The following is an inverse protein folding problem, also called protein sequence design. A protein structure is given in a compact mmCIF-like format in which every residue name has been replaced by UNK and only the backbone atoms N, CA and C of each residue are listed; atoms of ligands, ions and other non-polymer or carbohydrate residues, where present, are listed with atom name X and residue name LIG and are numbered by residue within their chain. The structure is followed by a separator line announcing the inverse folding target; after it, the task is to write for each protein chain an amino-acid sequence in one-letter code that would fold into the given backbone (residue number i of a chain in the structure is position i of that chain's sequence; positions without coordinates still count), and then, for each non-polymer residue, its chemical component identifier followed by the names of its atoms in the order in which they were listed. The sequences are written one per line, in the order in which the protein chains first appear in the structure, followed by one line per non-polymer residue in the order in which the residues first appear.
data_IF_030974004756
#
_entry.id   IF_030974004756
#
_cell.length_a   1.000
_cell.length_b   1.000
_cell.length_c   1.000
_cell.angle_alpha   90.00
_cell.angle_beta   90.00
_cell.angle_gamma   90.00
#
_symmetry.space_group_name_H-M   'P 1'
#
loop_
_entity.id
_entity.type
_entity.pdbx_description
1 polymer ?
#
# COMPACT_ATOMS: atom_id res chain seq x y z
N UNK A 1 -14.58 -0.13 -39.13
CA UNK A 1 -13.95 -0.91 -40.55
C UNK A 1 -12.96 -2.00 -39.87
N UNK A 2 -12.49 -2.90 -39.96
CA UNK A 2 -11.70 -3.76 -39.11
C UNK A 2 -10.34 -3.67 -39.58
N UNK A 3 -9.86 -3.52 -38.57
CA UNK A 3 -8.21 -3.56 -39.04
C UNK A 3 -7.63 -4.83 -38.81
N UNK A 4 -6.47 -4.32 -40.38
CA UNK A 4 -6.01 -5.95 -40.68
C UNK A 4 -4.52 -5.94 -40.79
N UNK A 5 -4.22 -7.12 -40.97
CA UNK A 5 -2.39 -7.35 -40.75
C UNK A 5 -2.06 -6.53 -41.42
N UNK A 6 -2.95 -6.30 -42.84
CA UNK A 6 -2.11 -5.67 -44.20
C UNK A 6 -2.09 -3.59 -43.89
N UNK A 7 -3.21 -3.44 -43.15
CA UNK A 7 -3.31 -1.59 -42.91
C UNK A 7 -2.39 -1.78 -41.37
N UNK A 8 -2.02 -2.80 -40.73
CA UNK A 8 -0.96 -2.51 -39.52
C UNK A 8 0.42 -2.40 -40.79
N UNK A 9 0.94 -3.54 -41.14
CA UNK A 9 2.02 -3.50 -41.99
C UNK A 9 2.14 -1.82 -42.84
N UNK A 10 1.37 -1.98 -43.41
CA UNK A 10 1.58 -0.31 -44.26
C UNK A 10 1.42 0.86 -43.28
N UNK A 11 0.88 0.81 -42.30
CA UNK A 11 1.34 2.30 -41.03
C UNK A 11 2.24 2.33 -40.16
N UNK A 12 3.06 0.72 -39.86
CA UNK A 12 4.31 0.41 -39.13
C UNK A 12 5.50 0.61 -39.92
N UNK A 13 5.32 0.62 -41.34
CA UNK A 13 6.26 0.64 -42.34
C UNK A 13 7.24 -0.97 -42.27
N UNK A 14 6.37 -1.85 -42.06
CA UNK A 14 7.13 -2.95 -41.62
C UNK A 14 6.12 -3.94 -42.75
N UNK A 15 6.89 -5.42 -43.12
CA UNK A 15 6.10 -6.54 -44.13
C UNK A 15 5.29 -6.93 -42.97
N UNK A 16 3.98 -7.29 -43.61
CA UNK A 16 2.77 -8.68 -43.14
C UNK A 16 3.15 -9.59 -42.51
N UNK A 17 4.22 -10.47 -43.08
CA UNK A 17 4.60 -11.63 -42.71
C UNK A 17 5.44 -11.18 -41.34
N UNK A 18 6.16 -10.13 -40.94
CA UNK A 18 6.63 -9.50 -39.57
C UNK A 18 6.00 -9.45 -38.88
N UNK A 19 5.00 -8.27 -39.28
CA UNK A 19 3.06 -8.18 -38.71
C UNK A 19 2.90 -9.43 -37.91
N UNK A 20 2.24 -10.20 -39.17
CA UNK A 20 1.91 -11.42 -38.65
C UNK A 20 2.66 -12.46 -37.51
N UNK A 21 3.75 -12.68 -37.63
CA UNK A 21 4.28 -13.44 -36.90
C UNK A 21 4.76 -12.41 -35.37
N UNK A 22 4.67 -11.68 -35.35
CA UNK A 22 4.92 -10.29 -34.25
C UNK A 22 3.48 -10.59 -33.23
N UNK A 23 2.12 -10.47 -33.66
CA UNK A 23 0.74 -10.55 -33.35
C UNK A 23 0.57 -11.80 -32.95
N UNK A 24 0.89 -12.91 -33.49
CA UNK A 24 0.85 -14.46 -33.64
C UNK A 24 1.72 -14.57 -32.24
N UNK A 25 2.73 -14.09 -32.18
CA UNK A 25 3.44 -14.48 -30.31
C UNK A 25 4.58 -15.26 -31.12
N UNK A 26 5.32 -15.17 -32.17
CA UNK A 26 5.98 -16.87 -32.58
C UNK A 26 7.65 -16.41 -31.95
N UNK A 27 7.62 -17.11 -31.20
CA UNK A 27 9.00 -17.60 -30.31
C UNK A 27 10.28 -17.10 -31.39
N UNK A 28 10.13 -17.38 -32.87
CA UNK A 28 11.47 -17.87 -33.47
C UNK A 28 11.48 -16.45 -34.12
N UNK A 29 10.64 -15.05 -34.11
CA UNK A 29 10.78 -13.73 -34.43
C UNK A 29 12.15 -12.74 -33.65
N UNK A 30 13.15 -12.95 -34.52
CA UNK A 30 14.17 -11.94 -33.90
C UNK A 30 13.48 -10.38 -34.80
N UNK A 31 13.48 -9.13 -33.42
CA UNK A 31 13.23 -8.22 -34.03
C UNK A 31 13.59 -7.01 -32.82
N UNK A 32 14.17 -5.73 -33.03
CA UNK A 32 14.44 -4.93 -32.17
C UNK A 32 13.06 -4.72 -31.37
N UNK A 33 13.88 -4.51 -30.14
CA UNK A 33 12.51 -3.69 -29.39
C UNK A 33 11.73 -2.93 -29.70
N UNK A 34 12.28 -1.28 -30.39
CA UNK A 34 11.92 -0.49 -31.13
C UNK A 34 10.63 -1.30 -32.14
N UNK A 35 11.60 -1.93 -33.02
CA UNK A 35 10.57 -2.55 -33.78
C UNK A 35 9.42 -3.01 -33.79
N UNK A 36 9.21 -3.74 -32.18
CA UNK A 36 8.17 -4.09 -32.04
C UNK A 36 7.18 -3.53 -31.25
N UNK A 37 7.78 -2.36 -30.21
CA UNK A 37 6.76 -0.99 -29.96
C UNK A 37 6.29 -0.76 -31.38
N UNK A 38 6.52 0.19 -32.37
CA UNK A 38 6.03 0.74 -33.20
C UNK A 38 5.32 -0.39 -33.62
N UNK A 39 5.16 -1.53 -34.04
CA UNK A 39 3.65 -2.65 -34.32
C UNK A 39 2.62 -2.37 -33.45
N UNK A 40 3.08 -2.82 -32.30
CA UNK A 40 2.21 -2.42 -31.41
C UNK A 40 1.67 -1.61 -30.98
N UNK A 41 1.86 0.13 -31.16
CA UNK A 41 1.26 1.07 -31.31
C UNK A 41 0.52 1.05 -31.72
N UNK A 42 0.82 0.76 -33.48
CA UNK A 42 -0.46 0.99 -35.01
C UNK A 42 -1.30 0.20 -34.49
N UNK A 43 -1.27 -1.34 -33.70
CA UNK A 43 -2.22 -2.47 -33.96
C UNK A 43 -3.39 -1.79 -32.54
N UNK A 44 -2.72 -1.21 -31.61
CA UNK A 44 -3.44 -0.32 -30.90
C UNK A 44 -4.27 0.29 -31.06
N UNK A 45 -3.82 1.62 -32.39
CA UNK A 45 -4.52 2.95 -32.56
C UNK A 45 -5.42 2.19 -33.70
N UNK A 46 -5.02 1.45 -34.48
CA UNK A 46 -6.04 0.69 -35.04
C UNK A 46 -7.07 0.02 -34.57
N UNK A 47 -7.41 -0.27 -33.15
CA UNK A 47 -8.32 -1.45 -32.57
C UNK A 47 -8.12 -2.63 -32.64
N UNK A 48 -7.10 -3.44 -33.08
CA UNK A 48 -6.70 -4.64 -33.81
C UNK A 48 -7.85 -5.55 -32.96
N UNK A 49 -6.99 -5.51 -31.72
CA UNK A 49 -7.58 -6.54 -30.28
C UNK A 49 -9.04 -6.24 -30.14
N UNK A 50 -9.91 -5.34 -30.69
CA UNK A 50 -11.27 -5.56 -30.13
C UNK A 50 -11.85 -6.12 -31.05
N UNK A 51 -12.17 -6.71 -32.07
CA UNK A 51 -12.17 -7.60 -33.11
C UNK A 51 -11.67 -8.88 -32.80
N UNK A 52 -10.32 -9.25 -32.26
CA UNK A 52 -10.02 -10.58 -32.36
C UNK A 52 -10.12 -11.22 -31.12
N UNK A 53 -11.07 -10.90 -30.31
CA UNK A 53 -11.70 -11.65 -29.10
C UNK A 53 -12.58 -12.90 -29.21
N UNK A 54 -12.99 -12.63 -30.62
CA UNK A 54 -14.46 -13.70 -30.98
C UNK A 54 -13.89 -15.19 -31.67
N UNK A 55 -12.75 -15.45 -32.08
CA UNK A 55 -11.86 -15.95 -32.54
C UNK A 55 -10.79 -16.95 -32.71
N UNK A 56 -10.15 -16.80 -31.75
CA UNK A 56 -8.76 -17.41 -30.88
C UNK A 56 -9.25 -17.63 -29.95
N UNK A 57 -8.81 -19.34 -29.68
CA UNK A 57 -8.17 -19.79 -28.19
C UNK A 57 -7.07 -19.61 -28.21
N UNK A 58 -6.42 -18.35 -28.54
CA UNK A 58 -5.03 -18.03 -28.05
C UNK A 58 -4.99 -17.35 -26.22
N UNK A 59 -4.22 -17.99 -25.59
CA UNK A 59 -4.47 -17.44 -24.22
C UNK A 59 -3.74 -16.05 -24.19
N UNK A 60 -4.86 -15.83 -23.39
CA UNK A 60 -4.23 -13.41 -23.40
C UNK A 60 -2.89 -13.60 -23.05
N UNK A 61 -2.41 -12.91 -24.19
CA UNK A 61 -0.82 -12.24 -23.72
C UNK A 61 -0.65 -11.69 -22.06
N UNK A 62 -0.21 -12.29 -21.22
CA UNK A 62 -0.35 -12.24 -20.08
C UNK A 62 0.69 -11.20 -19.28
N UNK A 63 0.09 -9.75 -19.25
CA UNK A 63 0.77 -8.82 -18.50
C UNK A 63 1.99 -9.37 -17.55
N UNK A 64 3.11 -9.29 -18.04
CA UNK A 64 4.39 -9.45 -17.50
C UNK A 64 4.64 -8.00 -16.19
N UNK A 65 4.33 -8.12 -14.92
CA UNK A 65 4.69 -6.92 -14.23
C UNK A 65 5.40 -7.14 -13.13
N UNK A 66 6.11 -6.35 -12.75
CA UNK A 66 7.08 -6.19 -11.64
C UNK A 66 6.51 -5.65 -10.45
N UNK A 67 7.08 -6.44 -9.18
CA UNK A 67 6.51 -5.68 -8.02
C UNK A 67 8.27 -4.79 -7.52
N UNK A 68 8.08 -3.94 -7.76
CA UNK A 68 9.17 -3.38 -6.40
C UNK A 68 8.73 -3.02 -5.24
N UNK A 69 9.60 -3.86 -4.73
CA UNK A 69 9.40 -4.10 -2.87
C UNK A 69 10.60 -3.74 -2.27
N UNK A 70 10.19 -2.41 -1.89
CA UNK A 70 11.30 -0.98 -0.98
C UNK A 70 11.07 -1.17 0.31
N UNK A 71 10.87 -2.37 1.29
CA UNK A 71 10.47 -2.51 2.28
C UNK A 71 11.92 -3.00 3.00
N UNK A 72 12.92 -2.59 4.23
CA UNK A 72 13.87 -3.08 4.66
C UNK A 72 13.70 -4.41 5.46
N UNK A 73 15.12 -5.07 5.12
CA UNK A 73 14.77 -6.26 5.96
C UNK A 73 14.71 -6.14 7.57
N UNK A 74 15.07 -4.84 8.24
CA UNK A 74 14.44 -5.07 9.29
C UNK A 74 12.89 -4.66 9.65
N UNK A 75 12.29 -4.17 8.95
CA UNK A 75 11.21 -3.84 9.06
C UNK A 75 10.17 -4.93 8.75
N UNK A 76 10.61 -5.71 8.02
CA UNK A 76 10.19 -6.75 7.63
C UNK A 76 9.93 -7.86 8.52
N UNK A 77 11.22 -7.99 9.35
CA UNK A 77 11.25 -8.67 10.51
C UNK A 77 10.54 -8.24 11.67
N UNK A 78 9.96 -7.19 11.70
CA UNK A 78 9.51 -6.39 12.87
C UNK A 78 8.04 -6.23 12.57
N UNK A 79 7.54 -6.08 11.22
CA UNK A 79 6.40 -6.01 11.04
C UNK A 79 5.72 -6.71 10.02
N UNK A 80 4.92 -7.80 10.05
CA UNK A 80 4.55 -8.63 9.29
C UNK A 80 3.07 -8.17 7.91
N UNK A 81 2.86 -6.77 8.53
CA UNK A 81 1.62 -6.27 7.61
C UNK A 81 2.71 -5.97 6.25
N UNK A 82 3.65 -5.73 6.03
CA UNK A 82 4.55 -6.00 4.53
C UNK A 82 4.47 -7.16 3.99
N UNK A 83 4.68 -8.19 4.60
CA UNK A 83 5.12 -9.24 4.41
C UNK A 83 3.35 -10.01 3.89
N UNK A 84 2.45 -9.75 4.27
CA UNK A 84 1.41 -9.97 3.82
C UNK A 84 0.99 -9.39 2.89
N UNK A 85 0.87 -8.27 2.69
CA UNK A 85 0.86 -7.11 1.73
C UNK A 85 1.32 -8.02 0.23
N UNK A 86 2.80 -8.17 0.40
CA UNK A 86 3.46 -8.61 -0.59
C UNK A 86 2.76 -10.03 -1.04
N UNK A 87 2.34 -10.82 -0.38
CA UNK A 87 1.63 -12.53 -0.26
C UNK A 87 0.39 -12.05 -1.37
N UNK A 88 -0.10 -11.26 -1.07
CA UNK A 88 -1.54 -10.46 -1.08
C UNK A 88 -1.27 -10.31 -2.77
N UNK A 89 -0.71 -9.32 -2.88
CA UNK A 89 -0.36 -8.87 -4.23
C UNK A 89 0.17 -10.32 -5.42
N UNK A 90 1.33 -10.84 -4.66
CA UNK A 90 1.71 -11.64 -5.50
C UNK A 90 0.07 -12.79 -5.81
N UNK A 91 -0.65 -13.19 -4.96
CA UNK A 91 -1.64 -13.89 -5.22
C UNK A 91 -3.03 -13.12 -6.60
N UNK A 92 -3.09 -11.66 -6.21
CA UNK A 92 -4.12 -11.19 -6.86
C UNK A 92 -3.32 -11.08 -8.56
N UNK A 93 -2.50 -10.80 -8.50
CA UNK A 93 -1.82 -10.92 -9.82
C UNK A 93 -1.47 -12.53 -10.93
N UNK A 94 -1.18 -13.61 -9.52
CA UNK A 94 -1.16 -14.63 -10.14
C UNK A 94 -3.19 -14.91 -10.73
N UNK A 95 -4.02 -14.60 -9.48
CA UNK A 95 -5.51 -15.10 -10.20
C UNK A 95 -6.12 -14.20 -11.35
N UNK A 96 -5.14 -12.95 -11.42
CA UNK A 96 -5.67 -11.95 -13.08
C UNK A 96 -4.93 -12.80 -14.21
N UNK A 97 -4.18 -14.04 -13.83
CA UNK A 97 -3.69 -14.15 -14.74
C UNK A 97 -2.11 -14.09 -15.55
N UNK A 98 -1.59 -12.87 -14.90
CA UNK A 98 -0.24 -11.92 -14.75
C UNK A 98 0.88 -12.98 -14.01
N UNK A 99 2.54 -12.38 -14.81
CA UNK A 99 3.66 -13.19 -14.10
C UNK A 99 3.64 -12.08 -13.27
N UNK A 100 4.47 -12.25 -12.17
CA UNK A 100 5.04 -10.90 -11.31
C UNK A 100 6.65 -11.59 -11.11
N UNK A 101 7.72 -10.48 -11.39
CA UNK A 101 8.99 -10.61 -11.33
C UNK A 101 9.21 -9.83 -10.10
N UNK A 102 9.97 -9.81 -8.91
CA UNK A 102 10.18 -9.06 -8.01
C UNK A 102 11.73 -8.66 -7.35
N UNK A 103 11.36 -6.85 -7.21
CA UNK A 103 12.57 -6.45 -7.38
C UNK A 103 12.87 -5.98 -6.08
N UNK A 104 14.09 -5.88 -5.59
CA UNK A 104 14.86 -5.13 -4.30
C UNK A 104 15.15 -4.20 -4.45
N UNK A 105 15.20 -3.38 -5.79
CA UNK A 105 16.51 -2.52 -5.81
C UNK A 105 15.61 -1.78 -7.00
N UNK A 106 15.42 -0.87 -7.25
CA UNK A 106 14.92 0.18 -8.15
C UNK A 106 16.00 0.12 -9.48
N UNK A 107 17.51 0.13 -9.51
CA UNK A 107 18.27 0.30 -10.61
C UNK A 107 17.80 -1.49 -11.62
N UNK A 108 17.85 -2.34 -10.69
CA UNK A 108 17.91 -3.78 -11.58
C UNK A 108 16.11 -4.03 -12.66
N UNK A 109 15.41 -2.85 -12.02
CA UNK A 109 13.91 -3.12 -12.16
C UNK A 109 14.27 -1.87 -13.37
N UNK A 110 15.27 -0.86 -13.60
CA UNK A 110 15.08 -0.03 -14.54
C UNK A 110 15.90 -0.30 -15.49
N UNK A 111 16.91 -1.21 -14.77
CA UNK A 111 17.38 -2.33 -16.52
C UNK A 111 16.26 -3.51 -17.12
N UNK A 112 15.75 -3.70 -16.54
CA UNK A 112 14.69 -4.78 -16.95
C UNK A 112 13.24 -4.05 -17.29
N UNK A 113 13.16 -3.32 -17.53
CA UNK A 113 11.81 -2.13 -17.96
C UNK A 113 11.61 -2.83 -18.77
N UNK A 114 12.23 -3.13 -20.17
CA UNK A 114 11.59 -3.27 -21.08
C UNK A 114 10.68 -4.63 -21.38
N UNK A 115 11.19 -4.87 -19.99
CA UNK A 115 10.76 -6.82 -19.79
C UNK A 115 8.87 -6.69 -19.36
N UNK A 116 8.54 -5.67 -19.08
CA UNK A 116 7.46 -4.86 -18.22
C UNK A 116 6.55 -4.23 -18.96
N UNK A 117 5.16 -4.44 -18.47
CA UNK A 117 4.08 -3.39 -18.81
C UNK A 117 3.78 -2.24 -17.77
N UNK A 118 3.88 -2.62 -17.03
CA UNK A 118 3.62 -1.72 -15.28
C UNK A 118 4.57 -2.31 -14.43
N UNK A 119 4.30 -1.73 -12.93
CA UNK A 119 4.57 -2.37 -11.64
C UNK A 119 3.73 -2.24 -10.45
N UNK A 120 4.05 -3.01 -9.69
CA UNK A 120 2.95 -2.13 -8.59
C UNK A 120 4.79 -2.01 -7.48
N UNK A 121 4.33 -0.98 -6.70
CA UNK A 121 5.53 -0.29 -6.02
C UNK A 121 4.89 -0.28 -4.22
N UNK A 122 5.94 -1.36 -3.33
CA UNK A 122 5.60 -1.40 -1.85
C UNK A 122 6.78 -0.71 -1.26
N UNK A 123 6.72 0.28 -0.44
CA UNK A 123 7.67 0.73 0.63
C UNK A 123 8.33 1.50 -0.26
N UNK A 124 9.34 2.50 -0.20
CA UNK A 124 10.44 3.03 -0.84
C UNK A 124 11.39 3.67 -0.25
N UNK A 125 11.90 2.51 0.79
CA UNK A 125 12.77 2.11 1.50
C UNK A 125 14.69 3.05 0.49
N UNK A 126 15.13 3.57 0.90
CA UNK A 126 16.83 3.48 0.22
C UNK A 126 16.30 4.30 -1.42
N UNK A 127 15.39 4.77 -2.13
CA UNK A 127 14.31 5.31 -3.32
C UNK A 127 14.62 6.79 -3.24
N UNK A 128 15.61 7.22 -4.26
CA UNK A 128 15.33 8.74 -4.36
C UNK A 128 14.65 9.25 -5.41
N UNK A 129 14.42 10.61 -5.33
CA UNK A 129 13.49 10.78 -6.25
C UNK A 129 13.97 10.86 -7.43
N UNK A 130 15.24 10.94 -8.19
CA UNK A 130 16.10 10.78 -9.49
C UNK A 130 15.76 9.55 -10.15
N UNK A 131 15.77 8.42 -9.27
CA UNK A 131 15.37 6.90 -9.27
C UNK A 131 13.80 7.05 -9.98
N UNK A 132 13.19 7.48 -9.28
CA UNK A 132 11.80 7.27 -9.40
C UNK A 132 11.29 8.24 -11.07
N UNK A 133 12.08 9.56 -10.98
CA UNK A 133 12.07 9.91 -12.27
C UNK A 133 12.75 9.33 -13.87
N UNK A 134 13.60 8.79 -13.55
CA UNK A 134 14.57 7.76 -14.49
C UNK A 134 13.29 6.57 -14.41
N UNK A 135 13.32 5.66 -13.15
CA UNK A 135 12.12 4.42 -13.63
C UNK A 135 10.61 5.24 -13.94
N UNK A 136 10.12 6.09 -14.21
CA UNK A 136 8.95 6.63 -14.63
C UNK A 136 9.27 6.59 -16.20
N UNK A 137 10.18 7.27 -16.98
CA UNK A 137 11.01 7.46 -18.29
C UNK A 137 10.71 6.19 -18.81
N UNK A 138 11.36 5.04 -17.93
CA UNK A 138 11.36 3.32 -18.61
C UNK A 138 10.39 2.55 -18.51
N UNK A 139 9.21 2.93 -17.68
CA UNK A 139 8.48 1.83 -17.07
C UNK A 139 7.29 3.46 -16.12
N UNK A 140 6.45 3.73 -17.08
CA UNK A 140 5.59 5.18 -16.66
C UNK A 140 4.75 3.98 -16.01
N UNK A 141 3.53 2.98 -16.25
CA UNK A 141 2.82 2.46 -15.87
C UNK A 141 3.07 1.78 -14.63
N UNK A 142 2.85 2.38 -13.22
CA UNK A 142 2.97 2.38 -11.73
C UNK A 142 1.95 2.22 -11.06
N UNK A 143 2.16 1.52 -9.98
CA UNK A 143 0.78 2.07 -9.28
C UNK A 143 1.83 1.33 -7.35
N UNK A 144 1.82 2.40 -6.40
CA UNK A 144 2.17 2.36 -5.40
C UNK A 144 0.98 2.20 -4.18
N UNK A 145 0.68 1.13 -3.48
CA UNK A 145 0.72 0.59 -2.23
C UNK A 145 1.02 0.97 -0.86
N UNK A 146 0.28 1.46 0.18
CA UNK A 146 0.12 1.80 1.32
C UNK A 146 0.93 2.95 1.47
N UNK A 147 1.65 3.46 0.15
CA UNK A 147 2.58 5.12 0.25
C UNK A 147 2.81 4.89 -1.02
N UNK A 148 2.61 6.25 -1.52
CA UNK A 148 3.15 7.04 -3.03
C UNK A 148 4.31 7.66 -2.72
N UNK A 149 5.47 7.51 -3.08
CA UNK A 149 6.18 8.71 -2.61
C UNK A 149 6.33 9.75 -3.82
N UNK A 150 6.01 9.40 -5.06
CA UNK A 150 5.37 10.31 -6.33
C UNK A 150 3.93 10.44 -6.47
N UNK A 151 3.37 11.24 -6.13
CA UNK A 151 1.82 11.21 -6.87
C UNK A 151 1.56 11.71 -7.62
N UNK A 152 3.04 12.56 -8.30
CA UNK A 152 2.49 13.09 -9.50
C UNK A 152 2.71 12.27 -11.05
N UNK A 153 3.85 11.31 -10.77
CA UNK A 153 4.11 10.39 -11.41
C UNK A 153 3.27 9.03 -11.84
N UNK A 154 3.32 8.85 -10.74
CA UNK A 154 2.31 7.10 -10.28
C UNK A 154 1.30 7.23 -9.43
N UNK A 155 -0.11 6.35 -9.93
CA UNK A 155 -1.26 6.15 -9.95
C UNK A 155 -1.03 5.40 -7.73
N UNK A 156 -2.03 5.13 -6.94
CA UNK A 156 -1.63 4.83 -5.72
C UNK A 156 -3.13 4.23 -5.26
N UNK A 157 -2.82 2.81 -4.49
CA UNK A 157 -4.08 2.48 -3.62
C UNK A 157 -3.64 2.75 -2.02
N UNK A 158 -4.21 3.24 -1.58
CA UNK A 158 -3.69 3.24 -0.18
C UNK A 158 -4.76 3.26 0.99
N UNK A 159 -4.56 2.50 2.39
CA UNK A 159 -5.58 2.37 3.61
C UNK A 159 -6.11 3.94 3.79
N UNK A 160 -7.25 4.27 4.14
CA UNK A 160 -7.82 6.03 4.51
C UNK A 160 -7.31 5.89 6.21
N UNK A 161 -6.14 5.97 6.22
CA UNK A 161 -5.99 5.97 7.48
C UNK A 161 -6.39 7.64 8.32
N UNK A 162 -6.57 8.50 7.49
CA UNK A 162 -7.50 9.89 7.97
C UNK A 162 -8.91 9.17 8.58
N UNK A 163 -9.33 8.90 7.98
CA UNK A 163 -11.11 8.47 8.30
C UNK A 163 -10.94 7.20 9.26
N UNK A 164 -9.83 6.46 9.75
CA UNK A 164 -9.64 5.32 10.29
C UNK A 164 -9.69 6.06 11.62
N UNK A 165 -8.45 7.25 11.99
CA UNK A 165 -8.23 8.11 13.05
C UNK A 165 -9.56 8.83 13.49
N UNK A 166 -10.20 9.98 12.35
CA UNK A 166 -11.68 10.32 12.50
C UNK A 166 -12.47 9.24 13.15
N UNK A 167 -13.18 7.72 12.85
CA UNK A 167 -13.84 7.06 13.23
C UNK A 167 -13.63 6.37 14.61
N UNK A 168 -12.15 6.37 15.18
CA UNK A 168 -11.50 5.86 16.27
C UNK A 168 -12.04 6.89 17.64
N UNK A 169 -11.36 8.10 17.29
CA UNK A 169 -11.89 9.16 18.27
C UNK A 169 -13.34 9.55 18.47
N UNK A 170 -14.09 9.27 17.39
CA UNK A 170 -15.74 9.46 17.37
C UNK A 170 -15.88 8.58 18.39
N UNK A 171 -15.75 7.32 18.16
CA UNK A 171 -16.08 6.32 18.75
C UNK A 171 -15.66 6.16 20.29
N UNK A 172 -14.55 6.58 20.39
CA UNK A 172 -14.28 6.69 21.87
C UNK A 172 -15.01 8.04 22.89
N UNK A 173 -15.35 9.52 22.07
CA UNK A 173 -15.69 10.07 22.81
C UNK A 173 -17.07 10.12 22.45
N UNK A 174 -17.78 9.42 21.95
CA UNK A 174 -19.08 8.62 22.23
C UNK A 174 -19.33 7.82 23.52
N UNK A 175 -18.49 6.78 23.87
CA UNK A 175 -18.00 6.52 24.63
C UNK A 175 -18.17 7.13 25.97
N UNK A 176 -17.19 8.45 26.10
CA UNK A 176 -17.24 9.44 27.17
C UNK A 176 -16.24 9.75 27.51
N UNK A 177 -15.06 9.37 26.80
CA UNK A 177 -13.28 9.19 27.02
C UNK A 177 -13.33 11.03 26.49
N UNK A 178 -12.65 11.69 27.07
CA UNK A 178 -12.57 13.16 26.84
C UNK A 178 -11.00 13.34 27.13
N UNK A 179 -9.98 12.35 27.78
CA UNK A 179 -8.59 12.62 27.44
C UNK A 179 -8.11 10.84 26.86
N UNK A 180 -7.37 11.47 25.50
CA UNK A 180 -7.28 10.48 24.53
C UNK A 180 -6.16 10.46 24.19
N UNK A 181 -4.94 9.54 24.34
CA UNK A 181 -3.66 9.80 23.85
C UNK A 181 -3.65 9.22 22.33
N UNK A 182 -2.22 10.11 21.99
CA UNK A 182 -1.80 9.00 20.85
C UNK A 182 -0.71 8.41 20.47
N UNK A 183 -0.20 7.01 20.55
CA UNK A 183 1.13 6.56 20.49
C UNK A 183 1.18 6.50 19.02
N UNK A 184 2.59 6.77 18.44
CA UNK A 184 2.59 7.02 16.82
C UNK A 184 4.42 6.48 16.79
N UNK A 185 4.75 5.71 15.49
CA UNK A 185 5.98 6.21 15.02
C UNK A 185 6.28 7.31 14.04
N UNK A 186 7.48 7.46 13.93
CA UNK A 186 7.81 8.68 12.45
C UNK A 186 7.59 7.69 11.18
N UNK A 187 7.25 8.05 10.30
CA UNK A 187 7.59 8.16 8.65
C UNK A 187 9.11 8.62 8.29
N UNK A 188 8.98 8.18 7.23
CA UNK A 188 10.93 8.51 6.38
C UNK A 188 10.11 9.01 5.18
N UNK A 189 10.70 10.25 4.69
CA UNK A 189 10.52 10.51 3.28
C UNK A 189 12.18 10.13 2.59
N UNK A 190 10.63 10.43 1.27
CA UNK A 190 12.30 9.96 -0.15
C UNK A 190 13.68 10.79 0.65
N UNK A 191 14.43 11.52 1.89
CA UNK A 191 15.52 12.22 1.80
C UNK A 191 16.00 11.01 3.12
N UNK A 192 15.34 10.72 3.54
CA UNK A 192 15.17 9.60 4.98
C UNK A 192 14.99 10.60 5.73
N UNK A 193 14.48 11.57 6.10
CA UNK A 193 13.82 12.68 7.14
C UNK A 193 12.70 12.15 7.55
N UNK A 194 12.73 12.09 8.92
CA UNK A 194 11.49 11.60 9.83
C UNK A 194 10.25 12.67 9.43
N UNK A 195 9.29 12.57 8.92
CA UNK A 195 8.00 13.18 8.53
C UNK A 195 6.77 12.61 9.79
N UNK A 196 6.06 13.29 9.81
CA UNK A 196 4.05 12.91 10.66
C UNK A 196 3.75 12.15 9.36
N UNK A 197 3.20 10.82 10.41
CA UNK A 197 2.68 10.00 10.02
C UNK A 197 1.19 10.44 9.51
N UNK A 198 0.58 10.26 8.92
CA UNK A 198 -0.89 10.21 8.18
C UNK A 198 -1.62 10.08 9.68
N UNK A 199 -2.05 9.06 10.33
CA UNK A 199 -2.18 9.07 11.54
C UNK A 199 -2.18 10.12 12.67
N UNK A 200 -0.96 10.38 12.33
CA UNK A 200 -0.33 11.64 13.57
C UNK A 200 -0.99 13.03 13.35
N UNK A 201 -0.86 13.00 12.11
CA UNK A 201 -2.04 14.58 11.66
C UNK A 201 -3.80 14.35 11.58
N UNK A 202 -3.92 13.15 11.19
CA UNK A 202 -5.19 13.07 11.45
C UNK A 202 -5.68 13.33 12.98
N UNK A 203 -5.11 12.62 13.71
CA UNK A 203 -4.75 12.79 15.27
C UNK A 203 -5.07 14.55 15.68
N UNK A 204 -4.22 14.70 15.24
CA UNK A 204 -4.10 16.57 15.58
C UNK A 204 -5.26 16.82 15.47
N UNK A 205 -5.51 16.97 13.90
CA UNK A 205 -6.57 17.74 13.46
C UNK A 205 -7.70 17.34 13.97
N UNK A 206 -8.32 16.05 14.27
CA UNK A 206 -9.52 15.75 14.46
C UNK A 206 -9.92 15.79 15.98
N UNK A 207 -8.89 15.98 16.75
CA UNK A 207 -9.31 16.10 18.42
C UNK A 207 -9.41 17.11 18.72
N UNK A 208 -9.44 18.10 17.99
CA UNK A 208 -10.11 19.42 18.43
C UNK A 208 -11.72 19.86 17.78
N UNK A 209 -12.35 18.89 16.68
CA UNK A 209 -13.62 19.20 16.16
C UNK A 209 -14.09 17.83 17.33
N UNK A 210 -13.79 16.99 17.84
CA UNK A 210 -14.67 15.83 18.90
C UNK A 210 -14.77 16.35 19.94
N UNK A 211 -14.34 17.82 20.69
CA UNK A 211 -14.89 17.65 21.75
C UNK A 211 -13.52 17.43 23.37
N UNK A 212 -12.52 16.77 22.37
CA UNK A 212 -11.59 16.07 23.01
C UNK A 212 -10.59 17.17 24.32
N UNK A 213 -10.90 17.14 25.86
CA UNK A 213 -10.18 17.98 26.34
C UNK A 213 -9.16 17.87 26.66
N UNK A 214 -8.12 16.43 26.46
CA UNK A 214 -6.70 16.35 26.61
C UNK A 214 -6.46 15.08 25.76
N UNK A 215 -5.45 15.95 24.61
CA UNK A 215 -5.05 14.76 23.55
C UNK A 215 -3.15 14.98 23.59
N UNK A 216 -2.70 14.07 24.27
CA UNK A 216 -1.08 14.22 24.40
C UNK A 216 -0.94 13.03 23.26
N UNK A 217 0.48 13.34 23.01
CA UNK A 217 0.71 12.92 21.50
C UNK A 217 2.19 12.03 22.37
N UNK A 218 2.64 11.07 22.43
CA UNK A 218 3.88 10.21 22.56
C UNK A 218 4.24 9.30 21.16
N UNK A 219 5.01 10.49 19.88
CA UNK A 219 5.13 9.71 18.12
C UNK A 219 7.05 10.08 18.25
N UNK A 220 7.53 9.02 17.79
CA UNK A 220 9.08 8.78 17.87
C UNK A 220 8.91 7.59 17.43
N UNK A 221 10.83 7.33 16.63
CA UNK A 221 11.32 6.56 16.09
C UNK A 221 10.22 5.48 15.01
N UNK A 222 10.68 4.23 15.21
CA UNK A 222 10.12 3.28 14.09
C UNK A 222 9.01 2.40 14.42
N UNK A 223 8.45 2.57 13.40
CA UNK A 223 6.68 1.04 13.91
C UNK A 223 7.43 -0.68 14.27
N UNK A 224 8.11 -0.73 15.50
CA UNK A 224 8.11 -1.75 15.91
C UNK A 224 8.32 -2.34 17.65
N UNK A 225 8.09 -3.02 18.05
CA UNK A 225 7.64 -3.78 19.90
C UNK A 225 8.68 -2.46 20.49
N UNK A 226 9.92 -2.50 20.06
CA UNK A 226 11.04 -1.89 21.06
C UNK A 226 10.78 -0.88 21.27
N UNK A 227 10.34 0.05 20.50
CA UNK A 227 10.06 1.67 20.16
C UNK A 227 8.80 1.79 20.83
N UNK A 228 7.47 1.16 20.83
CA UNK A 228 6.38 1.23 21.54
C UNK A 228 6.44 0.68 23.17
N UNK A 229 7.40 -0.32 23.49
CA UNK A 229 7.78 -0.39 24.62
C UNK A 229 8.42 1.03 24.90
N UNK A 230 9.24 1.90 24.91
CA UNK A 230 9.93 2.72 25.28
C UNK A 230 9.15 4.23 25.36
N UNK A 231 7.95 4.07 24.46
CA UNK A 231 6.66 5.09 24.27
C UNK A 231 5.81 5.03 25.38
N UNK A 232 5.46 3.50 25.76
CA UNK A 232 4.59 3.04 26.78
C UNK A 232 5.92 3.65 28.22
N UNK A 233 6.66 3.13 28.56
CA UNK A 233 7.26 4.08 29.39
C UNK A 233 7.13 4.89 29.40
N UNK A 234 7.57 6.23 28.37
CA UNK A 234 7.17 7.49 28.29
C UNK A 234 5.89 8.06 28.71
N UNK A 235 4.71 7.27 28.22
CA UNK A 235 3.11 7.77 29.07
C UNK A 235 3.79 7.40 30.06
N UNK A 236 3.87 6.61 30.86
CA UNK A 236 3.69 6.64 32.53
C UNK A 236 4.26 7.66 33.12
N UNK A 237 5.71 7.70 32.29
CA UNK A 237 6.52 8.91 33.51
C UNK A 237 5.97 10.23 33.26
N UNK A 238 5.31 10.82 32.06
CA UNK A 238 4.63 11.91 31.68
C UNK A 238 3.23 11.68 32.06
N UNK A 239 2.75 10.71 32.24
CA UNK A 239 1.40 11.14 32.75
C UNK A 239 1.38 11.50 34.25
N UNK A 240 2.18 11.38 35.14
CA UNK A 240 2.01 11.55 36.50
C UNK A 240 1.07 11.04 37.33
N UNK A 241 1.10 9.70 36.96
CA UNK A 241 -0.10 8.58 37.53
C UNK A 241 -1.39 8.83 37.29
N UNK A 242 -1.83 9.48 36.56
CA UNK A 242 -3.00 10.03 35.54
C UNK A 242 -3.30 9.65 34.25
N UNK A 243 -2.98 8.65 34.05
CA UNK A 243 -3.21 8.18 31.90
C UNK A 243 -4.56 9.09 31.80
N UNK A 244 -4.42 9.10 30.36
CA UNK A 244 -5.18 9.21 28.84
C UNK A 244 -6.39 7.99 29.99
N UNK A 245 -7.54 8.07 29.78
CA UNK A 245 -8.63 7.09 29.66
C UNK A 245 -8.81 6.43 28.32
N UNK A 246 -8.11 6.57 27.28
CA UNK A 246 -7.83 6.10 26.06
C UNK A 246 -6.67 6.02 25.09
N UNK A 247 -6.29 5.52 24.34
CA UNK A 247 -5.36 5.64 23.12
C UNK A 247 -5.48 4.71 22.22
N UNK A 248 -5.42 5.96 21.37
CA UNK A 248 -5.07 4.82 19.83
C UNK A 248 -3.60 4.49 19.48
N UNK A 249 -3.34 3.21 19.09
CA UNK A 249 -2.19 3.14 18.74
C UNK A 249 -1.99 3.07 17.52
N UNK A 250 -0.77 3.67 16.65
CA UNK A 250 -0.66 3.76 15.24
C UNK A 250 -0.57 2.46 14.83
N UNK A 251 -0.67 1.04 15.19
CA UNK A 251 0.16 -0.33 14.85
C UNK A 251 -0.40 -1.14 15.67
N UNK A 252 -0.86 -2.62 15.80
CA UNK A 252 -0.58 -3.39 16.26
C UNK A 252 0.83 -3.56 16.85
N UNK A 253 1.72 -3.45 16.02
CA UNK A 253 3.34 -4.00 16.13
C UNK A 253 3.73 -2.74 17.74
N UNK A 254 3.44 -1.53 17.63
CA UNK A 254 3.68 -0.61 18.72
C UNK A 254 2.92 -1.03 19.99
N UNK A 255 1.56 -1.52 19.71
CA UNK A 255 0.49 -2.01 20.50
C UNK A 255 1.26 -2.71 21.71
N UNK A 256 2.12 -3.99 21.09
CA UNK A 256 2.74 -4.70 22.03
C UNK A 256 3.73 -4.69 22.79
N UNK A 257 4.40 -3.44 21.92
CA UNK A 257 5.41 -3.03 23.27
C UNK A 257 4.67 -1.95 24.20
N UNK A 258 3.89 -1.44 23.63
CA UNK A 258 2.72 -0.60 24.67
C UNK A 258 2.25 -1.03 26.22
N UNK A 259 1.56 -2.38 25.76
CA UNK A 259 1.31 -3.41 26.69
C UNK A 259 2.19 -4.07 27.29
N UNK A 260 3.46 -4.48 27.18
CA UNK A 260 3.83 -4.84 27.98
C UNK A 260 4.83 -3.63 28.72
N UNK A 261 4.66 -1.97 28.62
CA UNK A 261 4.90 -1.38 29.55
C UNK A 261 4.48 -1.17 30.40
N UNK A 262 2.77 -0.99 29.78
CA UNK A 262 1.84 -1.11 30.88
C UNK A 262 1.35 -2.27 32.11
N UNK A 263 1.36 -3.41 31.13
CA UNK A 263 1.55 -5.08 31.91
C UNK A 263 2.69 -4.59 33.53
N UNK A 264 4.10 -4.17 32.98
CA UNK A 264 5.07 -3.83 33.96
C UNK A 264 4.83 -3.02 35.09
N UNK A 265 4.76 -1.90 34.83
CA UNK A 265 3.82 -1.28 35.32
C UNK A 265 2.27 -1.18 35.90
N UNK A 266 1.82 -2.63 36.15
CA UNK A 266 0.65 -2.83 36.83
C UNK A 266 -0.93 -2.32 36.30
N UNK A 267 -0.45 -1.22 35.35
CA UNK A 267 -1.83 -0.98 34.33
C UNK A 267 -2.44 -1.96 33.45
N UNK A 268 -3.80 -2.02 33.58
CA UNK A 268 -5.00 -2.82 33.63
C UNK A 268 -5.50 -2.13 31.83
N UNK A 269 -5.21 -2.91 30.91
CA UNK A 269 -6.28 -2.29 29.96
C UNK A 269 -7.30 -3.60 29.78
N UNK A 270 -8.79 -3.20 29.71
CA UNK A 270 -8.99 -1.83 29.57
C UNK A 270 -9.72 -1.63 30.62
N UNK A 271 -9.54 -1.84 32.19
CA UNK A 271 -9.75 -0.80 33.47
C UNK A 271 -9.46 0.36 33.42
N UNK A 272 -7.84 0.25 33.53
CA UNK A 272 -7.33 1.73 33.69
C UNK A 272 -7.31 2.83 32.77
N UNK A 273 -7.35 2.32 31.21
CA UNK A 273 -6.94 2.69 30.12
C UNK A 273 -7.95 1.35 29.02
N UNK A 274 -8.54 2.35 28.00
CA UNK A 274 -8.67 1.60 26.77
C UNK A 274 -7.88 1.87 25.85
N UNK A 275 -7.50 0.67 24.77
CA UNK A 275 -6.23 0.86 23.96
C UNK A 275 -7.44 0.30 22.33
N UNK A 276 -7.79 1.37 21.11
CA UNK A 276 -7.68 0.72 20.23
C UNK A 276 -6.67 0.76 19.15
N UNK A 277 -5.69 0.28 18.15
CA UNK A 277 -4.99 -0.38 17.56
C UNK A 277 -5.39 -0.06 15.90
N UNK A 278 -4.45 -0.11 15.03
CA UNK A 278 -4.14 -0.37 13.78
C UNK A 278 -3.70 -1.69 13.04
N UNK A 279 -4.15 -2.10 11.97
CA UNK A 279 -3.63 -3.50 11.14
C UNK A 279 -4.38 -4.56 11.37
N UNK A 280 -4.68 -4.37 12.48
CA UNK A 280 -5.20 -5.95 12.91
C UNK A 280 -4.68 -7.29 12.61
N UNK A 281 -3.35 -7.13 12.91
CA UNK A 281 -2.33 -8.40 12.52
C UNK A 281 -2.45 -9.40 13.54
N UNK A 282 -2.27 -10.29 13.28
CA UNK A 282 -2.43 -12.21 13.80
C UNK A 282 -2.07 -11.37 15.03
N UNK A 283 -0.91 -11.28 15.52
CA UNK A 283 -0.65 -10.41 16.98
C UNK A 283 -1.41 -9.84 18.13
N UNK A 284 -2.28 -8.85 17.21
CA UNK A 284 -3.64 -8.48 17.76
C UNK A 284 -4.57 -9.67 18.75
N UNK A 285 -4.85 -10.66 18.06
CA UNK A 285 -5.45 -11.61 18.30
C UNK A 285 -4.93 -12.45 20.03
N UNK A 286 -3.72 -12.38 19.97
CA UNK A 286 -2.93 -12.99 21.34
C UNK A 286 -2.01 -12.24 21.90
N UNK A 287 -2.16 -11.03 21.90
CA UNK A 287 -1.68 -9.98 23.36
C UNK A 287 -2.67 -10.38 24.45
N UNK A 288 -2.54 -9.40 25.40
CA UNK A 288 -3.27 -9.67 26.86
C UNK A 288 -3.46 -7.83 26.97
N UNK A 289 -4.06 -7.68 27.12
CA UNK A 289 -5.75 -8.14 26.41
C UNK A 289 -5.62 -8.14 24.65
N UNK A 290 -6.25 -9.05 24.61
CA UNK A 290 -6.75 -8.76 22.66
C UNK A 290 -7.14 -7.77 22.01
N UNK A 291 -6.32 -7.12 21.66
CA UNK A 291 -6.42 -5.86 20.88
C UNK A 291 -7.77 -5.24 19.74
N UNK A 292 -8.77 -4.74 20.06
CA UNK A 292 -9.86 -4.06 19.50
C UNK A 292 -8.18 -2.88 17.99
N UNK A 293 -8.74 -3.49 16.88
CA UNK A 293 -8.07 -2.92 16.03
C UNK A 293 -8.30 -2.98 14.25
N UNK A 294 -8.38 -1.54 13.97
CA UNK A 294 -8.72 -1.56 12.46
C UNK A 294 -7.99 -2.23 11.72
N UNK A 295 -8.34 -3.03 10.82
CA UNK A 295 -8.59 -3.97 9.72
C UNK A 295 -8.06 -3.50 8.83
N UNK A 296 -6.72 -3.18 8.35
CA UNK A 296 -6.62 -2.96 6.87
C UNK A 296 -6.50 -3.99 5.77
N UNK A 297 -7.49 -4.06 4.86
CA UNK A 297 -7.70 -5.11 4.11
C UNK A 297 -6.93 -5.19 3.00
N UNK A 298 -5.84 -6.37 3.19
CA UNK A 298 -4.53 -6.21 1.93
C UNK A 298 -5.02 -6.99 1.00
N UNK A 299 -5.81 -7.72 1.03
CA UNK A 299 -6.35 -8.36 -0.33
C UNK A 299 -7.62 -7.28 -0.93
N UNK A 300 -8.28 -6.26 -0.52
CA UNK A 300 -8.61 -5.17 -0.94
C UNK A 300 -7.77 -4.19 -2.16
N UNK A 301 -6.77 -3.79 -0.96
CA UNK A 301 -5.41 -3.00 -1.39
C UNK A 301 -5.33 -3.54 -2.44
N UNK A 302 -4.31 -5.47 -2.61
CA UNK A 302 -4.02 -5.44 -4.05
C UNK A 302 -4.76 -5.84 -5.05
N UNK A 303 -6.11 -6.23 -4.98
CA UNK A 303 -6.81 -5.88 -6.33
C UNK A 303 -7.23 -5.31 -6.52
N UNK A 304 -7.31 -3.87 -5.87
CA UNK A 304 -7.62 -2.30 -6.24
C UNK A 304 -5.90 -1.95 -7.17
N UNK A 305 -5.16 -2.05 -6.93
CA UNK A 305 -3.86 -1.81 -7.24
C UNK A 305 -3.81 -2.79 -8.44
N UNK A 306 -4.22 -3.83 -8.51
CA UNK A 306 -4.17 -4.54 -10.14
C UNK A 306 -4.93 -3.95 -11.16
N UNK A 307 -5.81 -3.80 -10.85
CA UNK A 307 -7.21 -3.42 -11.54
C UNK A 307 -6.70 -1.73 -12.04
N UNK A 308 -6.48 -1.23 -10.60
CA UNK A 308 -5.77 0.18 -11.35
C UNK A 308 -4.57 0.09 -12.61
N UNK A 309 -3.99 -1.07 -12.22
CA UNK A 309 -2.97 -0.72 -13.23
C UNK A 309 -2.81 -1.29 -14.45
N UNK A 310 -4.21 -2.31 -14.55
CA UNK A 310 -4.42 -2.44 -15.64
C UNK A 310 -5.00 -1.49 -16.27
N UNK A 311 -5.84 -0.68 -15.74
CA UNK A 311 -6.26 0.47 -16.66
C UNK A 311 -5.73 1.31 -16.87
N UNK A 312 -4.62 1.66 -16.45
CA UNK A 312 -3.78 2.55 -16.47
C UNK A 312 -2.76 2.07 -18.08
N UNK A 313 -2.12 0.75 -17.65
CA UNK A 313 -1.97 0.43 -19.29
C UNK A 313 -2.58 0.21 -20.37
N UNK A 314 -4.49 0.01 -20.10
CA UNK A 314 -4.88 0.06 -20.89
C UNK A 314 -5.36 1.91 -21.65
N UNK A 315 -5.24 2.49 -20.48
CA UNK A 315 -5.82 4.36 -20.87
C UNK A 315 -4.64 4.76 -20.62
N UNK A 316 -3.10 5.00 -20.90
CA UNK A 316 -2.19 5.31 -20.38
C UNK A 316 -1.79 7.17 -20.13
N UNK A 317 -2.64 7.80 -21.09
CA UNK A 317 -3.08 9.05 -20.97
C UNK A 317 -4.21 9.57 -20.16
N UNK A 318 -4.48 8.71 -18.82
CA UNK A 318 -5.74 9.52 -18.47
C UNK A 318 -5.00 10.08 -16.96
N UNK A 319 -5.33 10.42 -16.26
CA UNK A 319 -5.02 11.69 -15.33
C UNK A 319 -4.69 10.23 -14.22
N UNK A 320 -3.38 11.01 -13.45
CA UNK A 320 -3.28 10.07 -12.44
C UNK A 320 -4.39 9.91 -11.32
N UNK A 321 -4.63 8.71 -10.81
CA UNK A 321 -5.61 8.15 -9.61
C UNK A 321 -5.24 7.68 -7.99
N UNK A 322 -5.41 8.54 -7.22
CA UNK A 322 -4.83 7.77 -5.83
C UNK A 322 -6.74 7.33 -5.17
N UNK A 323 -6.40 5.99 -5.00
CA UNK A 323 -7.49 5.47 -4.46
C UNK A 323 -7.58 5.30 -2.69
N UNK A 324 -8.36 5.23 -1.88
CA UNK A 324 -7.93 5.35 -0.48
C UNK A 324 -9.17 4.07 -0.64
N UNK A 325 -8.83 2.93 0.33
CA UNK A 325 -9.79 2.00 0.87
C UNK A 325 -9.74 2.18 2.74
N UNK A 326 -11.15 2.34 2.42
CA UNK A 326 -12.14 2.32 4.09
C UNK A 326 -11.66 0.76 4.82
N UNK A 327 -11.15 1.21 5.91
CA UNK A 327 -10.71 0.29 7.14
C UNK A 327 -12.09 -0.29 7.85
N UNK A 328 -11.91 -0.92 8.41
CA UNK A 328 -13.33 -1.84 9.30
C UNK A 328 -13.07 -1.70 11.11
N UNK A 329 -13.15 -1.54 12.44
CA UNK A 329 -12.72 -2.07 13.07
C UNK A 329 -13.14 -3.70 13.35
N UNK A 330 -12.00 -4.12 14.46
CA UNK A 330 -12.48 -5.04 14.92
C UNK A 330 -12.36 -5.47 16.32
N UNK A 331 -13.68 -5.46 17.19
CA UNK A 331 -13.64 -5.58 18.72
C UNK A 331 -13.33 -6.51 19.43
N UNK A 332 -12.28 -6.44 20.37
CA UNK A 332 -11.74 -7.56 21.16
C UNK A 332 -11.90 -6.69 22.50
N UNK A 333 -10.99 -7.45 23.42
CA UNK A 333 -11.09 -6.54 25.02
C UNK A 333 -10.24 -5.34 25.10
N UNK A 334 -9.30 -5.16 24.30
CA UNK A 334 -8.81 -3.99 25.01
C UNK A 334 -10.09 -2.38 24.67
N UNK A 335 -10.89 -2.70 24.00
CA UNK A 335 -11.87 -1.61 23.79
C UNK A 335 -13.12 -2.35 23.71
N UNK A 336 -14.16 -2.98 24.42
CA UNK A 336 -14.93 -4.14 24.10
C UNK A 336 -16.36 -3.49 23.26
N UNK A 337 -17.10 -3.94 22.23
CA UNK A 337 -18.18 -3.23 21.67
C UNK A 337 -19.14 -3.29 22.91
N UNK A 338 -19.66 -1.94 23.01
CA UNK A 338 -20.88 -1.96 24.27
C UNK A 338 -21.87 -2.75 23.71
N UNK A 339 -22.28 -3.73 24.92
CA UNK A 339 -23.44 -4.45 24.45
C UNK A 339 -24.53 -3.67 25.32
N UNK A 340 -25.37 -2.17 24.10
CA UNK A 340 -26.45 -1.54 24.34
C UNK A 340 -27.67 -2.47 24.65
#
# INVERSE_FOLDING_TARGET
MMATIKEIAEKSGYSPATVSRLLNNDQNLSISPSTRNKIMTVANELGYWNNHKKNSQQQPIRPNLALLYRVSGKEQLQDEYFAFLRNAIIKEVDEAGSQVEIFSNIKDLIVAADSFQGFIGVGADRVTQDQLIELHQYLPHGVFVDINPMPQLFDSVQPNLELTIQDALHRLAEAGYERIGFIGGKGLNLNNIQQADAREIAFREFTGMQGIKEAPLYVDGPFNVKNGYQLGKRVLEQSGGKLPEAFIIASDTLSVGVLQAFNEAGVIVPRDTVVISINNSEVAKYVSPPLTSYNINQETLSRMAINLLQDLITHPHRPHVHLTVNTNIVFRKSFPKENK
#
